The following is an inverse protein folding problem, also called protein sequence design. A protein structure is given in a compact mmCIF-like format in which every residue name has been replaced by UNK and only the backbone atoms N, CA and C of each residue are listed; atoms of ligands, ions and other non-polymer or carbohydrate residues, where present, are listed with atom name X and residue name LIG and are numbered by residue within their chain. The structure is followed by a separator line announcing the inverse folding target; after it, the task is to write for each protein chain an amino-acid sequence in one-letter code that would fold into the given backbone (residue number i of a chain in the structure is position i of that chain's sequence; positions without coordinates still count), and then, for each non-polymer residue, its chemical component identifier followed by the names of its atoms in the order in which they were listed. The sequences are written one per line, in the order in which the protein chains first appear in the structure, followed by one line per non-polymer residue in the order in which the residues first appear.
data_IF_521884999859
#
_entry.id   IF_521884999859
#
_cell.length_a   1.000
_cell.length_b   1.000
_cell.length_c   1.000
_cell.angle_alpha   90.00
_cell.angle_beta   90.00
_cell.angle_gamma   90.00
#
_symmetry.space_group_name_H-M   'P 1'
#
loop_
_entity.id
_entity.type
_entity.pdbx_description
1 polymer ?
#
# COMPACT_ATOMS: atom_id res chain seq x y z
N UNK A 1 11.06 -13.35 -7.80
CA UNK A 1 9.77 -12.68 -8.28
C UNK A 1 9.93 -13.08 -10.09
N UNK A 2 7.90 -13.16 -10.41
CA UNK A 2 7.51 -13.41 -11.38
C UNK A 2 6.86 -12.68 -11.86
N UNK A 3 7.21 -12.55 -13.15
CA UNK A 3 6.09 -10.93 -13.55
C UNK A 3 4.33 -11.75 -14.15
N UNK A 4 3.64 -10.72 -13.37
CA UNK A 4 1.92 -10.61 -14.19
C UNK A 4 2.23 -10.07 -15.35
N UNK A 5 2.30 -10.59 -16.72
CA UNK A 5 2.03 -9.77 -18.12
C UNK A 5 1.69 -10.17 -19.12
N UNK A 6 2.06 -9.72 -20.33
CA UNK A 6 1.76 -10.14 -21.84
C UNK A 6 3.29 -10.43 -22.20
N UNK A 7 3.78 -11.30 -22.36
CA UNK A 7 5.28 -11.42 -23.36
C UNK A 7 5.51 -10.86 -24.61
N UNK A 8 4.66 -10.26 -25.03
CA UNK A 8 4.74 -9.05 -26.02
C UNK A 8 4.75 -7.76 -25.71
N UNK A 9 4.25 -7.59 -24.76
CA UNK A 9 4.42 -6.07 -24.23
C UNK A 9 6.06 -6.18 -23.08
N UNK A 10 6.17 -6.94 -22.62
CA UNK A 10 7.50 -7.30 -22.01
C UNK A 10 8.77 -7.49 -22.67
N UNK A 11 8.53 -8.14 -23.93
CA UNK A 11 9.50 -7.47 -25.16
C UNK A 11 9.91 -6.46 -25.73
N UNK A 12 8.90 -5.82 -25.96
CA UNK A 12 8.42 -4.58 -26.45
C UNK A 12 9.46 -3.78 -25.61
N UNK A 13 9.33 -3.63 -23.89
CA UNK A 13 9.84 -2.69 -22.90
C UNK A 13 11.09 -3.16 -23.04
N UNK A 14 11.94 -4.26 -23.05
CA UNK A 14 13.31 -4.80 -22.59
C UNK A 14 14.04 -4.11 -23.73
N UNK A 15 13.30 -4.38 -25.39
CA UNK A 15 14.13 -3.55 -26.17
C UNK A 15 14.71 -2.02 -26.08
N UNK A 16 13.16 -1.23 -26.08
CA UNK A 16 13.40 0.13 -25.46
C UNK A 16 14.51 0.16 -24.13
N UNK A 17 14.16 -0.37 -23.16
CA UNK A 17 15.65 -0.27 -22.14
C UNK A 17 17.30 -0.58 -22.50
N UNK A 18 16.65 -1.68 -23.86
CA UNK A 18 17.73 -1.98 -24.38
C UNK A 18 18.48 -3.68 -23.32
N UNK A 19 17.53 -4.21 -22.49
CA UNK A 19 17.62 -5.11 -21.55
C UNK A 19 17.74 -6.61 -22.41
N UNK A 20 18.99 -7.35 -22.22
CA UNK A 20 18.94 -8.81 -22.76
C UNK A 20 18.61 -10.17 -21.70
N UNK A 21 17.79 -10.13 -21.00
CA UNK A 21 17.02 -11.21 -20.51
C UNK A 21 16.22 -11.64 -21.33
N UNK A 22 16.66 -13.46 -20.67
CA UNK A 22 15.68 -14.09 -21.29
C UNK A 22 14.04 -14.34 -20.58
N UNK A 23 13.26 -14.18 -21.52
CA UNK A 23 11.85 -14.64 -21.55
C UNK A 23 11.43 -15.94 -20.84
N UNK A 24 11.26 -16.77 -20.21
CA UNK A 24 10.99 -18.01 -19.70
C UNK A 24 9.49 -17.40 -19.33
N UNK A 25 8.51 -18.20 -20.36
CA UNK A 25 7.09 -17.82 -20.53
C UNK A 25 6.28 -18.85 -19.51
N UNK A 26 5.51 -19.01 -18.28
CA UNK A 26 4.88 -19.58 -17.22
C UNK A 26 3.43 -19.78 -17.24
N UNK A 27 3.00 -20.75 -17.06
CA UNK A 27 1.82 -20.89 -16.81
C UNK A 27 0.97 -20.80 -15.57
N UNK A 28 1.80 -21.63 -14.69
CA UNK A 28 1.76 -21.41 -13.06
C UNK A 28 2.94 -21.05 -12.21
N UNK A 29 2.96 -20.21 -11.38
CA UNK A 29 3.69 -19.93 -10.17
C UNK A 29 5.08 -20.60 -10.27
N UNK A 30 4.70 -22.14 -9.92
CA UNK A 30 5.54 -23.11 -9.55
C UNK A 30 6.44 -23.83 -10.87
N UNK A 31 6.47 -23.19 -12.21
CA UNK A 31 7.46 -23.52 -13.14
C UNK A 31 8.19 -22.15 -13.22
N UNK A 32 8.08 -21.41 -12.46
CA UNK A 32 9.29 -20.31 -12.39
C UNK A 32 10.50 -20.76 -11.50
N UNK A 33 11.30 -20.04 -12.93
CA UNK A 33 13.13 -20.63 -12.40
C UNK A 33 13.72 -19.83 -11.14
N UNK A 34 13.46 -18.43 -11.75
CA UNK A 34 14.12 -17.73 -10.91
C UNK A 34 15.87 -17.43 -10.70
N UNK A 35 15.84 -17.61 -11.90
CA UNK A 35 16.99 -17.60 -12.23
C UNK A 35 17.81 -15.90 -12.87
N UNK A 36 18.72 -15.55 -12.65
CA UNK A 36 19.59 -14.21 -13.07
C UNK A 36 19.52 -14.04 -14.50
N UNK A 37 18.78 -13.14 -15.07
CA UNK A 37 19.22 -12.77 -16.17
C UNK A 37 18.10 -13.75 -17.26
N UNK A 38 17.13 -14.53 -16.30
CA UNK A 38 15.91 -14.66 -16.61
C UNK A 38 14.42 -14.03 -16.17
N UNK A 39 13.68 -13.55 -17.05
CA UNK A 39 11.87 -13.09 -16.39
C UNK A 39 11.18 -14.35 -16.51
N UNK A 40 10.72 -14.74 -15.35
CA UNK A 40 9.79 -15.56 -15.97
C UNK A 40 8.36 -14.80 -16.01
N UNK A 41 7.59 -15.08 -16.33
CA UNK A 41 6.31 -14.21 -17.45
C UNK A 41 5.33 -15.76 -16.92
N UNK A 42 4.22 -14.70 -16.21
CA UNK A 42 2.96 -15.43 -15.97
C UNK A 42 2.13 -15.10 -17.12
N UNK A 43 1.78 -15.12 -18.56
CA UNK A 43 0.93 -14.69 -19.22
C UNK A 43 -0.11 -15.23 -18.81
N UNK A 44 -1.08 -13.58 -19.15
CA UNK A 44 -2.22 -13.46 -18.62
C UNK A 44 -3.16 -12.63 -19.42
N UNK A 45 -4.32 -13.37 -19.85
CA UNK A 45 -4.90 -13.00 -20.99
C UNK A 45 -4.42 -13.04 -22.73
N UNK A 46 -5.76 -13.20 -23.61
CA UNK A 46 -5.07 -13.14 -25.07
C UNK A 46 -5.41 -12.13 -25.55
N UNK A 47 -4.45 -11.02 -25.90
CA UNK A 47 -4.63 -9.58 -26.30
C UNK A 47 -4.32 -9.70 -27.37
N UNK A 48 -4.49 -8.31 -28.81
CA UNK A 48 -3.73 -8.11 -29.99
C UNK A 48 -3.07 -6.74 -29.30
N UNK A 49 -1.75 -6.94 -28.60
CA UNK A 49 -0.78 -6.44 -28.17
C UNK A 49 0.25 -5.38 -29.25
N UNK A 50 -0.52 -5.78 -30.72
CA UNK A 50 0.12 -4.85 -31.32
C UNK A 50 -0.45 -3.72 -31.31
N UNK A 51 -1.90 -3.30 -31.15
CA UNK A 51 -2.67 -2.36 -31.33
C UNK A 51 -2.76 -1.62 -30.27
N UNK A 52 -1.59 -1.89 -29.32
CA UNK A 52 -0.88 -0.88 -28.43
C UNK A 52 0.06 0.00 -28.47
N UNK A 53 -0.61 1.67 -28.47
CA UNK A 53 -0.09 2.40 -29.17
C UNK A 53 0.85 2.86 -27.60
N UNK A 54 2.25 3.21 -27.62
CA UNK A 54 3.22 3.63 -26.98
C UNK A 54 2.34 5.12 -26.36
N UNK A 55 2.34 5.88 -25.16
CA UNK A 55 2.24 6.93 -24.81
C UNK A 55 0.96 7.47 -24.83
N UNK A 56 -0.01 6.78 -25.35
CA UNK A 56 -1.47 7.09 -25.03
C UNK A 56 -2.56 6.27 -24.74
N UNK A 57 -2.99 6.83 -24.24
CA UNK A 57 -4.57 6.82 -22.95
C UNK A 57 -5.61 5.34 -23.79
N UNK A 58 -5.69 4.28 -23.38
CA UNK A 58 -6.28 3.32 -24.12
C UNK A 58 -6.94 2.14 -23.60
N UNK A 59 -8.23 1.97 -23.57
CA UNK A 59 -9.18 1.16 -23.17
C UNK A 59 -8.93 -0.92 -23.00
N UNK A 60 -7.61 -0.90 -23.98
CA UNK A 60 -7.53 -2.39 -24.11
C UNK A 60 -6.15 -2.62 -23.07
N UNK A 61 -5.35 -1.24 -23.11
CA UNK A 61 -4.32 -1.26 -21.84
C UNK A 61 -4.57 -1.13 -20.37
N UNK A 62 -5.65 -0.63 -20.57
CA UNK A 62 -6.44 -0.11 -19.29
C UNK A 62 -6.98 -2.02 -18.76
N UNK A 63 -7.67 -2.56 -19.32
CA UNK A 63 -8.01 -4.18 -19.16
C UNK A 63 -7.11 -4.53 -19.11
N UNK A 64 -6.13 -4.64 -19.94
CA UNK A 64 -4.62 -5.88 -19.63
C UNK A 64 -4.09 -5.10 -18.26
N UNK A 65 -4.18 -4.28 -17.83
CA UNK A 65 -3.39 -3.60 -16.29
C UNK A 65 -4.58 -4.27 -15.34
N UNK A 66 -5.81 -4.34 -15.47
CA UNK A 66 -6.87 -4.93 -14.60
C UNK A 66 -6.69 -6.25 -14.22
N UNK A 67 -6.44 -6.78 -15.39
CA UNK A 67 -6.53 -8.56 -15.80
C UNK A 67 -5.17 -9.12 -14.76
N UNK A 68 -3.94 -8.40 -14.78
CA UNK A 68 -2.77 -8.30 -14.37
C UNK A 68 -3.12 -7.98 -12.51
N UNK A 69 -3.64 -7.27 -12.04
CA UNK A 69 -4.15 -6.65 -10.76
C UNK A 69 -5.21 -8.34 -10.51
N UNK A 70 -5.95 -8.35 -11.03
CA UNK A 70 -6.90 -9.48 -10.73
C UNK A 70 -6.29 -10.95 -10.60
N UNK A 71 -5.51 -11.16 -11.68
CA UNK A 71 -4.52 -12.11 -11.76
C UNK A 71 -3.68 -12.84 -10.03
N UNK A 72 -2.80 -11.20 -9.93
CA UNK A 72 -2.39 -11.37 -8.55
C UNK A 72 -2.92 -11.39 -7.17
N UNK A 73 -4.42 -10.84 -6.97
CA UNK A 73 -5.36 -11.30 -6.15
C UNK A 73 -5.22 -12.61 -6.17
N UNK A 74 -6.50 -13.08 -7.19
CA UNK A 74 -6.19 -14.59 -7.57
C UNK A 74 -4.76 -15.85 -6.66
N UNK A 75 -3.87 -15.18 -7.18
CA UNK A 75 -3.28 -16.25 -6.74
C UNK A 75 -2.46 -15.75 -5.22
N UNK A 76 -2.73 -14.56 -4.82
CA UNK A 76 -2.54 -14.48 -3.15
C UNK A 76 -3.48 -14.70 -2.52
N UNK A 77 -4.74 -15.26 -2.83
CA UNK A 77 -6.14 -16.11 -2.30
C UNK A 77 -5.72 -17.57 -2.10
N UNK A 78 -5.45 -17.67 -3.31
CA UNK A 78 -4.73 -19.16 -3.36
C UNK A 78 -3.78 -19.73 -2.64
N UNK A 79 -2.77 -18.25 -1.80
CA UNK A 79 -1.57 -18.36 -1.15
C UNK A 79 -0.64 -19.27 -2.15
N UNK A 80 -0.64 -19.07 -3.31
CA UNK A 80 0.13 -19.00 -3.97
C UNK A 80 1.70 -17.98 -4.12
N UNK A 81 1.67 -16.98 -3.97
CA UNK A 81 2.34 -15.70 -3.51
C UNK A 81 1.87 -15.16 -2.44
N UNK A 82 3.10 -14.78 -1.75
CA UNK A 82 3.26 -13.37 -0.64
C UNK A 82 3.14 -12.60 -0.62
N UNK A 83 3.41 -11.93 -1.70
CA UNK A 83 3.73 -10.09 -1.98
C UNK A 83 3.29 -10.18 -3.59
N UNK A 84 2.54 -8.99 -3.79
CA UNK A 84 2.79 -8.28 -4.89
C UNK A 84 3.27 -6.46 -5.00
N UNK A 85 4.06 -6.53 -6.12
CA UNK A 85 4.96 -5.55 -6.44
C UNK A 85 4.37 -4.98 -7.68
N UNK A 86 3.53 -4.15 -7.70
CA UNK A 86 2.71 -3.45 -8.72
C UNK A 86 3.45 -3.05 -9.37
N UNK A 87 3.70 -1.93 -10.78
CA UNK A 87 4.07 -1.09 -11.44
C UNK A 87 2.71 -0.24 -11.35
N UNK A 88 3.12 1.28 -12.21
CA UNK A 88 2.18 2.02 -11.88
C UNK A 88 1.06 1.70 -13.07
N UNK A 89 -0.22 1.81 -12.92
CA UNK A 89 -1.44 1.94 -13.78
C UNK A 89 -1.86 3.41 -14.09
N UNK A 90 -2.47 3.67 -15.10
CA UNK A 90 -2.93 4.65 -16.13
C UNK A 90 -4.88 4.99 -15.21
N UNK A 91 -5.18 5.84 -14.76
CA UNK A 91 -6.26 5.71 -13.83
C UNK A 91 -7.33 6.16 -15.01
N UNK A 92 -6.81 6.67 -15.94
CA UNK A 92 -7.99 6.95 -17.15
C UNK A 92 -8.02 5.71 -17.61
N UNK A 93 -6.94 5.10 -18.68
CA UNK A 93 -7.07 3.84 -19.07
C UNK A 93 -8.26 2.86 -18.15
N UNK A 94 -7.84 2.45 -16.92
CA UNK A 94 -8.88 1.27 -16.33
C UNK A 94 -9.98 1.96 -16.06
N UNK A 95 -10.42 3.15 -16.05
CA UNK A 95 -11.96 3.94 -15.93
C UNK A 95 -12.41 3.30 -17.40
N UNK A 96 -11.59 3.84 -18.82
CA UNK A 96 -12.09 3.60 -19.66
C UNK A 96 -12.44 1.98 -19.96
N UNK A 97 -11.82 0.66 -19.82
CA UNK A 97 -11.75 -0.73 -19.08
C UNK A 97 -12.94 -0.72 -18.49
N UNK A 98 -13.86 0.17 -18.05
CA UNK A 98 -14.92 0.26 -16.77
C UNK A 98 -14.66 -0.22 -15.45
N UNK A 99 -13.29 0.15 -14.90
CA UNK A 99 -13.02 0.26 -13.50
C UNK A 99 -13.95 1.00 -12.68
N UNK A 100 -14.58 0.99 -11.78
CA UNK A 100 -15.32 2.39 -10.61
C UNK A 100 -14.16 2.44 -9.56
N UNK A 101 -13.39 2.05 -9.45
CA UNK A 101 -11.90 2.29 -8.54
C UNK A 101 -10.93 2.63 -8.72
N UNK A 102 -10.67 3.68 -7.68
CA UNK A 102 -9.67 4.67 -7.89
C UNK A 102 -8.02 4.21 -8.15
N UNK A 103 -7.97 3.20 -7.80
CA UNK A 103 -6.30 2.62 -7.75
C UNK A 103 -6.68 1.36 -7.22
N UNK A 104 -5.05 0.86 -7.34
CA UNK A 104 -4.38 0.06 -6.75
C UNK A 104 -5.09 -0.58 -5.34
N UNK A 105 -4.77 0.48 -3.85
CA UNK A 105 -5.54 0.38 -2.97
C UNK A 105 -6.86 -0.15 -2.80
N UNK A 106 -7.91 0.73 -3.53
CA UNK A 106 -9.03 0.33 -3.55
C UNK A 106 -9.87 -1.10 -4.46
N UNK A 107 -9.28 -1.50 -5.34
CA UNK A 107 -9.24 -2.72 -6.18
C UNK A 107 -8.81 -3.83 -5.35
N UNK A 108 -7.48 -4.18 -4.76
CA UNK A 108 -6.86 -4.67 -3.62
C UNK A 108 -8.11 -5.13 -2.77
N UNK A 109 -8.04 -3.65 -1.65
CA UNK A 109 -8.97 -3.95 -0.78
C UNK A 109 -10.57 -4.67 -0.67
N UNK A 110 -11.08 -3.76 -1.94
CA UNK A 110 -12.48 -4.78 -2.59
C UNK A 110 -12.24 -6.04 -2.63
N UNK A 111 -11.83 -6.34 -3.99
CA UNK A 111 -11.65 -7.98 -4.27
C UNK A 111 -10.85 -9.03 -3.42
N UNK A 112 -10.11 -8.29 -2.24
CA UNK A 112 -9.74 -9.27 -1.25
C UNK A 112 -10.94 -9.21 -0.01
N UNK A 113 -12.23 -8.16 -0.33
CA UNK A 113 -13.27 -8.12 0.92
C UNK A 113 -12.33 -7.93 2.19
N UNK A 114 -11.45 -6.93 2.41
CA UNK A 114 -10.51 -6.42 3.78
C UNK A 114 -11.72 -5.54 3.88
N UNK A 115 -11.56 -5.78 5.18
CA UNK A 115 -12.43 -4.19 6.19
C UNK A 115 -11.56 -2.70 5.69
N UNK A 116 -10.56 -3.11 5.86
CA UNK A 116 -9.48 -1.88 5.74
C UNK A 116 -8.16 -2.21 5.19
N UNK A 117 -8.28 -1.22 4.49
CA UNK A 117 -6.50 -0.54 4.15
C UNK A 117 -5.31 -0.13 4.62
N UNK A 118 -4.18 -0.37 4.99
CA UNK A 118 -3.40 0.52 5.47
C UNK A 118 -2.43 0.66 4.69
N UNK A 119 -2.02 1.76 4.55
CA UNK A 119 -1.12 2.25 3.93
C UNK A 119 0.32 2.65 4.55
N UNK A 120 1.40 2.15 4.52
CA UNK A 120 2.62 2.27 5.21
C UNK A 120 3.91 2.86 4.27
N UNK A 121 4.40 3.93 4.60
CA UNK A 121 5.72 4.37 4.13
C UNK A 121 6.88 3.76 4.66
N UNK A 122 7.57 2.96 4.60
CA UNK A 122 8.82 2.17 5.08
C UNK A 122 10.58 2.96 4.45
N UNK A 123 10.67 3.71 5.08
CA UNK A 123 12.42 4.00 4.94
C UNK A 123 13.47 3.55 5.84
N UNK A 124 14.35 3.12 5.81
CA UNK A 124 15.06 2.11 6.67
C UNK A 124 14.16 1.19 7.73
N UNK A 125 14.68 2.18 9.03
CA UNK A 125 13.76 1.55 10.31
C UNK A 125 12.82 2.22 10.59
N UNK A 126 11.92 3.18 9.79
CA UNK A 126 11.29 3.88 10.08
C UNK A 126 9.89 4.02 9.48
N UNK A 127 8.85 3.77 10.16
CA UNK A 127 7.51 3.04 9.02
C UNK A 127 6.19 4.02 9.36
N UNK A 128 5.93 4.52 8.60
CA UNK A 128 5.01 5.61 8.67
C UNK A 128 3.63 5.02 8.42
N UNK A 129 2.44 5.41 8.80
CA UNK A 129 1.11 5.22 8.93
C UNK A 129 0.25 6.37 8.61
N UNK A 130 -0.62 6.11 7.71
CA UNK A 130 -1.43 7.42 7.99
C UNK A 130 -3.26 7.51 8.38
N UNK A 131 -3.23 7.86 9.15
CA UNK A 131 -4.91 7.74 9.94
C UNK A 131 -5.88 8.46 8.92
N UNK A 132 -5.05 9.56 8.06
CA UNK A 132 -6.11 10.20 6.87
C UNK A 132 -5.44 9.77 5.34
N UNK A 133 -6.04 10.02 4.24
CA UNK A 133 -5.67 10.16 2.93
C UNK A 133 -6.34 10.92 2.25
N UNK A 134 -5.78 11.35 1.14
CA UNK A 134 -6.80 11.90 -0.28
C UNK A 134 -7.88 12.88 0.49
N UNK A 135 -8.07 13.89 0.93
CA UNK A 135 -8.77 14.43 2.12
C UNK A 135 -8.59 15.91 1.86
N UNK A 136 -9.49 17.00 2.14
CA UNK A 136 -9.36 18.64 2.83
C UNK A 136 -8.59 18.55 3.94
N UNK A 137 -7.69 19.45 4.28
CA UNK A 137 -7.07 19.67 5.58
C UNK A 137 -8.23 19.57 6.48
N UNK A 138 -8.99 20.77 6.52
CA UNK A 138 -9.77 20.53 7.79
C UNK A 138 -10.90 19.18 7.99
N UNK A 139 -10.86 18.84 7.09
CA UNK A 139 -11.91 17.20 7.22
C UNK A 139 -10.98 16.19 7.61
N UNK A 140 -9.44 16.42 7.70
CA UNK A 140 -8.28 15.40 8.02
C UNK A 140 -8.60 16.03 9.46
N UNK A 141 -8.45 16.84 9.74
CA UNK A 141 -8.45 16.95 11.25
C UNK A 141 -9.68 16.69 12.02
N UNK A 142 -10.63 16.59 11.15
CA UNK A 142 -12.02 16.09 12.29
C UNK A 142 -12.23 14.54 12.02
N UNK A 143 -11.28 14.18 11.00
CA UNK A 143 -11.11 12.48 10.78
C UNK A 143 -10.71 11.99 11.90
N UNK A 144 -9.34 12.63 12.34
CA UNK A 144 -8.41 12.45 13.15
C UNK A 144 -8.65 12.06 14.66
N UNK A 145 -10.45 11.61 14.82
CA UNK A 145 -10.70 11.59 16.23
C UNK A 145 -10.32 10.24 17.09
N UNK A 146 -10.93 10.39 18.17
CA UNK A 146 -10.40 9.21 18.99
C UNK A 146 -10.80 7.71 18.28
N UNK A 147 -11.97 7.56 17.91
CA UNK A 147 -12.11 6.37 17.40
C UNK A 147 -11.52 5.76 15.96
N UNK A 148 -11.07 6.78 15.42
CA UNK A 148 -10.07 6.38 14.07
C UNK A 148 -8.95 6.51 14.63
N UNK A 149 -8.24 7.07 15.29
CA UNK A 149 -7.17 7.07 15.73
C UNK A 149 -7.10 5.32 16.57
N UNK A 150 -7.73 5.46 17.46
CA UNK A 150 -7.57 4.15 17.98
C UNK A 150 -7.71 2.82 17.45
N UNK A 151 -8.33 2.70 15.98
CA UNK A 151 -9.19 2.20 14.90
C UNK A 151 -7.24 1.73 14.35
N UNK A 152 -6.94 2.70 14.04
CA UNK A 152 -5.69 2.81 13.20
C UNK A 152 -4.11 2.12 13.81
N UNK A 153 -4.54 2.48 15.29
CA UNK A 153 -3.35 2.10 16.09
C UNK A 153 -3.36 0.48 16.25
N UNK A 154 -4.93 -0.02 16.40
CA UNK A 154 -5.28 -1.43 16.78
C UNK A 154 -4.80 -2.31 15.40
N UNK A 155 -5.05 -1.44 14.29
CA UNK A 155 -5.17 -2.35 12.76
C UNK A 155 -3.54 -2.00 12.53
N UNK A 156 -2.81 -1.20 12.86
CA UNK A 156 -1.24 -1.71 12.65
C UNK A 156 -0.34 -3.14 14.01
N UNK A 157 -0.84 -2.82 14.80
CA UNK A 157 -0.75 -3.39 16.28
C UNK A 157 -1.22 -5.29 15.98
N UNK A 158 -2.21 -5.27 15.09
CA UNK A 158 -2.83 -6.62 14.65
C UNK A 158 -1.83 -7.06 13.17
N UNK A 159 -1.84 -6.48 12.64
CA UNK A 159 -0.54 -6.98 11.34
C UNK A 159 0.85 -7.15 11.40
N UNK A 160 0.99 -6.35 12.31
CA UNK A 160 2.61 -6.15 13.16
C UNK A 160 2.93 -7.63 13.75
N UNK A 161 1.67 -7.85 14.80
CA UNK A 161 1.78 -9.51 15.27
C UNK A 161 1.45 -10.29 13.89
N UNK A 162 0.64 -10.59 13.64
CA UNK A 162 0.35 -11.19 11.86
C UNK A 162 1.91 -11.45 11.24
N UNK A 163 2.81 -10.32 11.13
CA UNK A 163 4.15 -10.07 10.71
C UNK A 163 5.37 -10.54 11.51
N UNK A 164 4.70 -11.39 12.57
CA UNK A 164 5.65 -12.22 13.87
C UNK A 164 6.80 -10.81 14.16
N UNK A 165 6.24 -9.17 14.16
CA UNK A 165 6.99 -8.29 14.67
C UNK A 165 6.27 -8.62 16.38
N UNK A 166 7.06 -8.83 16.89
CA UNK A 166 6.62 -8.94 18.74
C UNK A 166 6.57 -7.39 19.24
N UNK A 167 5.68 -7.04 19.78
CA UNK A 167 5.10 -5.92 20.80
C UNK A 167 5.86 -4.67 19.34
N UNK A 168 5.15 -4.01 18.76
CA UNK A 168 5.61 -3.23 17.99
C UNK A 168 5.69 -1.85 18.81
N UNK A 169 6.01 -0.79 18.99
CA UNK A 169 6.26 0.41 19.99
C UNK A 169 5.37 1.59 18.73
N UNK A 170 4.08 1.57 18.96
CA UNK A 170 3.66 2.57 17.71
C UNK A 170 3.54 4.35 18.76
N UNK A 171 3.93 5.00 18.65
CA UNK A 171 3.68 6.47 18.41
C UNK A 171 2.86 7.21 17.50
N UNK A 172 2.05 7.38 18.18
CA UNK A 172 0.69 8.77 17.46
C UNK A 172 1.41 10.49 17.38
N UNK A 173 1.82 10.52 16.34
CA UNK A 173 2.01 12.18 15.87
C UNK A 173 0.73 12.75 16.35
N UNK A 174 1.30 14.14 16.70
CA UNK A 174 0.19 15.03 17.23
C UNK A 174 -0.09 15.83 16.17
N UNK A 175 -1.23 16.77 16.24
CA UNK A 175 -1.92 17.58 14.76
C UNK A 175 -1.53 18.98 15.14
N UNK A 176 -1.40 19.55 16.25
CA UNK A 176 -1.11 20.71 16.98
C UNK A 176 0.69 21.02 16.91
N UNK A 177 1.08 22.08 16.85
CA UNK A 177 2.61 22.10 16.92
C UNK A 177 2.56 22.63 18.63
N UNK A 178 4.07 21.52 19.13
CA UNK A 178 4.86 21.18 20.32
C UNK A 178 2.96 20.61 20.83
N UNK A 179 2.35 19.90 20.47
CA UNK A 179 1.41 18.85 20.91
C UNK A 179 0.05 19.64 21.27
N UNK A 180 0.11 20.95 20.97
CA UNK A 180 -0.88 21.48 21.57
C UNK A 180 -0.63 23.01 22.53
N UNK A 181 0.49 22.23 23.23
CA UNK A 181 1.34 23.40 24.46
C UNK A 181 0.04 23.11 25.76
N UNK A 182 -0.30 22.36 26.09
CA UNK A 182 -1.70 22.13 27.06
C UNK A 182 -3.18 22.74 26.56
N UNK A 183 -3.16 22.84 25.50
CA UNK A 183 -4.28 23.24 25.20
C UNK A 183 -4.01 24.88 24.37
N UNK A 184 -2.39 25.37 24.27
CA UNK A 184 -2.58 26.73 24.45
C UNK A 184 -3.16 27.20 22.54
N UNK A 185 -2.95 25.92 21.91
CA UNK A 185 -2.94 25.77 20.39
C UNK A 185 -4.25 24.71 19.60
N UNK A 186 -5.19 24.48 20.68
CA UNK A 186 -6.17 23.43 20.14
C UNK A 186 -6.58 22.50 21.02
N UNK A 187 -7.78 21.80 21.54
CA UNK A 187 -7.68 20.96 21.87
C UNK A 187 -7.90 19.50 21.22
N UNK A 188 -7.50 19.20 19.86
CA UNK A 188 -7.37 17.86 19.51
C UNK A 188 -7.06 16.75 19.99
N UNK A 189 -5.51 17.15 20.70
CA UNK A 189 -4.69 16.15 21.40
C UNK A 189 -5.93 15.79 22.62
N UNK A 190 -5.73 16.47 23.23
CA UNK A 190 -6.79 16.32 24.69
C UNK A 190 -7.97 15.68 24.48
N UNK A 191 -8.61 16.01 23.48
CA UNK A 191 -10.13 15.62 22.91
C UNK A 191 -10.35 14.10 22.76
N UNK A 192 -9.33 14.21 21.71
CA UNK A 192 -8.62 13.04 20.90
C UNK A 192 -7.95 11.76 20.54
N UNK A 193 -6.77 12.27 20.41
CA UNK A 193 -5.38 11.84 20.47
C UNK A 193 -4.93 11.11 21.86
N UNK A 194 -5.30 12.20 22.75
CA UNK A 194 -4.70 11.26 24.21
C UNK A 194 -5.80 10.08 24.70
N UNK A 195 -6.78 10.30 24.44
CA UNK A 195 -7.56 9.07 24.57
C UNK A 195 -7.54 7.80 23.95
N UNK A 196 -7.39 8.26 22.69
CA UNK A 196 -7.34 6.89 21.86
C UNK A 196 -6.04 6.27 22.23
N UNK A 197 -4.78 7.07 22.35
CA UNK A 197 -3.20 6.35 22.95
C UNK A 197 -3.58 5.48 24.58
N UNK A 198 -4.54 6.22 25.18
CA UNK A 198 -4.98 5.97 26.41
C UNK A 198 -5.44 4.62 26.53
N UNK A 199 -6.57 4.48 25.74
CA UNK A 199 -7.49 2.99 25.47
C UNK A 199 -6.81 2.09 24.56
N UNK A 200 -5.80 2.62 23.71
CA UNK A 200 -4.70 1.08 23.12
C UNK A 200 -3.89 0.91 24.41
N UNK A 201 -3.08 1.27 25.47
CA UNK A 201 -2.80 1.30 25.99
C UNK A 201 -3.56 0.08 27.18
N UNK A 202 -4.33 0.24 27.33
CA UNK A 202 -5.55 -0.65 28.32
C UNK A 202 -5.93 -1.64 27.21
N UNK A 203 -5.87 -2.37 26.41
CA UNK A 203 -5.97 -3.29 25.21
C UNK A 203 -4.54 -3.72 25.43
N UNK A 204 -3.78 -2.92 25.63
CA UNK A 204 -2.46 -4.21 26.12
C UNK A 204 -1.14 -3.91 24.80
N UNK A 205 -1.57 -2.42 24.14
CA UNK A 205 -1.00 -2.38 22.39
C UNK A 205 0.09 -1.13 23.20
N UNK A 206 1.12 -1.49 22.98
CA UNK A 206 2.64 -0.35 23.45
C UNK A 206 2.57 0.74 22.51
N UNK A 207 1.64 1.26 22.52
CA UNK A 207 1.36 2.90 21.79
C UNK A 207 1.81 3.63 22.64
N UNK A 208 2.41 4.89 22.29
CA UNK A 208 3.04 6.50 22.66
C UNK A 208 1.95 7.54 22.40
N UNK A 209 2.02 8.91 23.16
CA UNK A 209 1.65 9.78 22.71
C UNK A 209 0.44 10.68 23.01
N UNK A 210 0.21 11.77 22.48
CA UNK A 210 0.51 12.26 20.93
C UNK A 210 2.21 13.03 21.36
N UNK A 211 3.20 12.70 20.76
CA UNK A 211 4.07 12.72 20.41
C UNK A 211 4.26 14.42 19.00
N UNK A 212 5.17 15.11 19.78
CA UNK A 212 5.10 16.44 18.76
C UNK A 212 5.41 15.73 17.23
N UNK A 213 5.00 17.14 16.01
CA UNK A 213 4.92 15.96 15.12
C UNK A 213 6.45 17.02 14.38
N UNK A 214 6.88 17.86 14.93
CA UNK A 214 8.39 18.20 14.40
C UNK A 214 9.27 17.27 14.70
N UNK A 215 9.02 16.55 16.66
CA UNK A 215 10.28 15.59 16.53
C UNK A 215 9.77 14.27 16.31
N UNK A 216 8.85 13.63 16.46
CA UNK A 216 8.31 12.32 16.13
C UNK A 216 9.04 11.37 14.91
N UNK A 217 9.32 11.93 14.00
CA UNK A 217 9.72 11.66 12.81
C UNK A 217 11.47 11.52 13.07
N UNK A 218 12.05 11.93 13.56
CA UNK A 218 13.66 12.55 13.95
C UNK A 218 13.83 11.62 15.07
N UNK A 219 12.57 11.07 15.86
CA UNK A 219 12.69 9.74 17.70
C UNK A 219 12.72 8.72 16.55
N UNK A 220 11.89 8.66 15.48
CA UNK A 220 11.53 7.49 15.34
C UNK A 220 12.67 6.70 14.30
N UNK A 221 13.37 7.68 13.81
CA UNK A 221 14.66 7.46 12.84
C UNK A 221 15.27 6.78 13.33
N UNK A 222 15.75 7.29 15.20
CA UNK A 222 16.84 6.71 16.23
C UNK A 222 16.85 5.90 16.62
N UNK A 223 15.21 4.83 16.59
CA UNK A 223 14.77 3.71 16.65
C UNK A 223 14.06 4.28 18.11
N UNK A 224 13.62 4.90 18.74
CA UNK A 224 12.77 5.46 19.67
C UNK A 224 11.25 4.35 19.53
N UNK A 225 10.54 4.06 18.80
CA UNK A 225 9.53 4.29 18.20
C UNK A 225 9.62 2.66 17.13
#
# INVERSE_FOLDING_TARGET
PFLIGSVPIISRAMKIMGSDFAIHKIAHPQEARFSWGTLDVLETGDYDCDSIEWGKVQKLAGQMSLDYVMKSIELGKAGLIDVVSTAPIHKEAIKLAGCKLPGHTEIYQVETQSDYGLTMFHVHNLRVFFVSRHMALKAACDYANKARVLACVQQIHHEFTALNIKNPRIAVAALNPHGSDNGLFGHEEADNLIPAVKAAQEMGINAIGPVPADSVFHLGKQGRY
#
